data_IF_858694198988
#
_entry.id   IF_858694198988
#
_cell.length_a   1.000
_cell.length_b   1.000
_cell.length_c   1.000
_cell.angle_alpha   90.00
_cell.angle_beta   90.00
_cell.angle_gamma   90.00
#
_symmetry.space_group_name_H-M   'P 1'
#
loop_
_entity.id
_entity.type
_entity.pdbx_description
1 polymer ?
#
# COMPACT_ATOMS: atom_id res chain seq x y z
N UNK A 1 -21.93 -5.39 -15.68
CA UNK A 1 -20.33 -4.83 -15.83
C UNK A 1 -19.73 -5.78 -15.21
N UNK A 2 -18.77 -6.23 -15.83
CA UNK A 2 -17.06 -7.27 -15.69
C UNK A 2 -16.72 -6.74 -14.34
N UNK A 3 -16.35 -5.54 -14.12
CA UNK A 3 -15.21 -4.97 -13.44
C UNK A 3 -16.29 -5.27 -11.96
N UNK A 4 -17.70 -4.43 -11.80
CA UNK A 4 -18.61 -4.32 -10.84
C UNK A 4 -18.69 -5.88 -10.26
N UNK A 5 -18.87 -7.04 -11.05
CA UNK A 5 -18.72 -9.18 -10.52
C UNK A 5 -17.28 -8.83 -10.20
N UNK A 6 -16.27 -8.62 -10.78
CA UNK A 6 -14.59 -8.65 -10.72
C UNK A 6 -14.74 -7.98 -8.86
N UNK A 7 -14.93 -7.20 -8.55
CA UNK A 7 -14.52 -6.28 -7.43
C UNK A 7 -15.43 -6.91 -6.51
N UNK A 8 -16.54 -7.62 -6.56
CA UNK A 8 -17.48 -8.37 -5.80
C UNK A 8 -16.98 -9.61 -5.41
N UNK A 9 -16.53 -10.20 -6.54
CA UNK A 9 -16.09 -11.54 -6.04
C UNK A 9 -14.61 -11.36 -5.32
N UNK A 10 -13.88 -9.87 -5.64
CA UNK A 10 -12.64 -9.94 -4.63
C UNK A 10 -13.32 -10.05 -3.65
N UNK A 11 -13.82 -9.10 -2.84
CA UNK A 11 -14.33 -8.31 -1.57
C UNK A 11 -15.16 -10.05 -1.27
N UNK A 12 -16.13 -10.63 -1.73
CA UNK A 12 -16.26 -11.99 -1.00
C UNK A 12 -15.24 -12.58 -0.64
N UNK A 13 -14.38 -13.38 -1.59
CA UNK A 13 -13.11 -13.97 -1.32
C UNK A 13 -12.53 -13.49 -0.08
N UNK A 14 -12.16 -12.00 0.43
CA UNK A 14 -11.88 -11.24 1.76
C UNK A 14 -12.94 -11.57 2.49
N UNK A 15 -13.77 -12.22 2.44
CA UNK A 15 -15.21 -12.54 3.51
C UNK A 15 -15.97 -11.03 3.91
N UNK A 16 -15.98 -10.01 2.63
CA UNK A 16 -16.44 -8.79 2.85
C UNK A 16 -17.84 -9.30 1.41
N UNK A 17 -18.69 -7.99 2.83
CA UNK A 17 -19.40 -7.70 1.49
C UNK A 17 -19.62 -6.34 0.73
N UNK A 18 -18.74 -5.70 1.49
CA UNK A 18 -18.04 -3.72 1.24
C UNK A 18 -16.66 -4.04 1.53
N UNK A 19 -16.24 -2.89 0.71
CA UNK A 19 -14.96 -2.10 1.31
C UNK A 19 -15.13 -1.64 2.75
N UNK A 20 -14.15 -1.77 3.57
CA UNK A 20 -13.96 -1.67 4.74
C UNK A 20 -12.90 -0.41 5.42
N UNK A 21 -12.48 -0.21 4.63
CA UNK A 21 -11.77 1.14 4.71
C UNK A 21 -9.81 0.61 4.84
N UNK A 22 -10.10 -0.80 5.03
CA UNK A 22 -8.76 -1.34 4.62
C UNK A 22 -7.40 -0.42 3.92
N UNK A 23 -5.92 -0.72 3.78
CA UNK A 23 -5.55 0.17 3.32
C UNK A 23 -5.47 -0.90 1.55
N UNK A 24 -4.98 -0.78 0.71
CA UNK A 24 -5.28 -1.72 -0.48
C UNK A 24 -4.19 -2.40 -0.39
N UNK A 25 -3.04 -2.66 -0.12
CA UNK A 25 -2.23 -3.45 -0.03
C UNK A 25 -2.50 -4.68 0.90
N UNK A 26 -3.55 -4.55 1.91
CA UNK A 26 -4.69 -5.62 2.99
C UNK A 26 -5.25 -6.57 2.01
N UNK A 27 -5.70 -6.14 0.78
CA UNK A 27 -6.71 -7.09 0.22
C UNK A 27 -5.96 -8.03 -0.51
N UNK A 28 -4.38 -8.13 -0.32
CA UNK A 28 -3.43 -9.24 -0.86
C UNK A 28 -3.77 -9.82 -2.34
N UNK A 29 -3.75 -9.34 -3.19
CA UNK A 29 -3.83 -9.96 -4.76
C UNK A 29 -2.78 -10.81 -5.31
N UNK A 30 -3.29 -12.09 -5.38
CA UNK A 30 -2.44 -12.92 -5.92
C UNK A 30 -1.98 -13.04 -7.65
N UNK A 31 -0.94 -13.16 -7.97
CA UNK A 31 -0.64 -12.54 -9.22
C UNK A 31 -1.30 -12.80 -10.48
N UNK A 32 -2.36 -14.13 -10.50
CA UNK A 32 -4.00 -14.13 -10.98
C UNK A 32 -4.66 -13.24 -11.06
N UNK A 33 -5.31 -12.91 -9.76
CA UNK A 33 -6.27 -11.86 -9.44
C UNK A 33 -5.42 -10.41 -10.01
N UNK A 34 -4.39 -9.78 -9.86
CA UNK A 34 -3.27 -8.72 -10.23
C UNK A 34 -3.54 -8.92 -11.71
N UNK A 35 -3.24 -9.94 -12.55
CA UNK A 35 -3.32 -10.08 -14.14
C UNK A 35 -4.86 -9.81 -14.64
N UNK A 36 -5.90 -10.90 -13.62
CA UNK A 36 -7.24 -10.73 -13.82
C UNK A 36 -7.90 -9.20 -14.09
N UNK A 37 -7.50 -8.18 -13.10
CA UNK A 37 -7.59 -6.78 -12.90
C UNK A 37 -6.73 -6.23 -13.93
N UNK A 38 -6.15 -6.16 -14.33
CA UNK A 38 -5.64 -5.84 -15.22
C UNK A 38 -6.29 -5.48 -16.72
N UNK A 39 -6.74 -6.93 -17.03
CA UNK A 39 -7.17 -7.59 -17.96
C UNK A 39 -8.72 -6.83 -18.14
N UNK A 40 -9.81 -7.04 -17.33
CA UNK A 40 -10.71 -6.47 -17.05
C UNK A 40 -10.97 -4.96 -16.77
N UNK A 41 -9.96 -4.71 -16.51
CA UNK A 41 -9.81 -3.15 -16.19
C UNK A 41 -9.23 -2.47 -17.93
N UNK A 42 -8.80 -3.03 -18.68
CA UNK A 42 -8.14 -2.77 -19.70
C UNK A 42 -9.42 -3.42 -20.95
N UNK A 43 -10.20 -4.17 -20.85
CA UNK A 43 -11.41 -4.28 -21.43
C UNK A 43 -12.26 -3.33 -21.23
N UNK A 44 -12.47 -2.29 -19.72
CA UNK A 44 -13.88 -1.52 -20.14
C UNK A 44 -12.85 0.10 -20.36
N UNK A 45 -11.87 0.08 -20.12
CA UNK A 45 -11.11 1.29 -21.22
C UNK A 45 -11.43 1.20 -22.47
N UNK A 46 -11.11 0.27 -23.46
CA UNK A 46 -11.21 -0.23 -24.86
C UNK A 46 -13.16 -0.11 -25.43
N UNK A 47 -13.35 -0.75 -24.23
CA UNK A 47 -15.17 -0.90 -24.86
C UNK A 47 -15.80 0.99 -24.51
N UNK A 48 -15.36 1.38 -23.77
CA UNK A 48 -15.73 3.04 -23.38
C UNK A 48 -14.61 4.06 -24.23
N UNK A 49 -13.98 3.46 -25.39
CA UNK A 49 -13.27 4.38 -26.39
C UNK A 49 -11.94 4.99 -25.75
N UNK A 50 -11.82 4.83 -24.53
CA UNK A 50 -10.56 5.31 -23.99
C UNK A 50 -10.53 5.27 -22.42
N UNK A 51 -9.27 5.57 -21.79
CA UNK A 51 -10.01 6.09 -19.97
C UNK A 51 -10.16 7.32 -20.18
N UNK A 52 -10.22 8.67 -20.94
CA UNK A 52 -11.09 9.55 -20.79
C UNK A 52 -12.38 9.34 -21.12
N UNK A 53 -13.04 8.73 -21.78
CA UNK A 53 -14.47 8.64 -22.17
C UNK A 53 -14.78 7.40 -20.92
N UNK A 54 -13.85 6.78 -20.39
CA UNK A 54 -14.52 5.86 -19.43
C UNK A 54 -14.57 6.99 -17.93
N UNK A 55 -13.70 7.67 -17.87
CA UNK A 55 -13.99 8.44 -16.94
C UNK A 55 -14.93 9.33 -16.80
N UNK A 56 -15.18 10.25 -18.07
CA UNK A 56 -16.76 11.08 -18.06
C UNK A 56 -17.50 10.45 -17.38
N UNK A 57 -17.60 9.00 -18.26
CA UNK A 57 -19.01 8.33 -18.26
C UNK A 57 -19.09 7.88 -16.35
N UNK A 58 -17.94 7.42 -15.51
CA UNK A 58 -18.34 7.54 -14.46
C UNK A 58 -18.40 8.42 -13.40
N UNK A 59 -17.77 9.54 -13.80
CA UNK A 59 -18.27 11.17 -12.73
C UNK A 59 -19.82 11.62 -13.79
N UNK A 60 -20.21 11.40 -14.44
CA UNK A 60 -21.39 11.86 -14.74
C UNK A 60 -22.37 11.64 -14.00
N UNK A 61 -24.02 11.80 -14.11
CA UNK A 61 -25.06 12.03 -13.16
C UNK A 61 -25.28 10.33 -12.58
N UNK A 62 -25.24 9.35 -13.19
CA UNK A 62 -25.08 8.36 -12.83
C UNK A 62 -23.88 7.39 -12.79
N UNK A 63 -23.50 7.78 -11.66
CA UNK A 63 -22.14 7.18 -11.43
C UNK A 63 -21.68 5.87 -11.28
N UNK A 64 -20.97 5.57 -11.65
CA UNK A 64 -20.35 3.97 -11.82
C UNK A 64 -19.06 4.08 -10.97
N UNK A 65 -18.93 3.53 -9.78
CA UNK A 65 -18.03 3.42 -8.82
C UNK A 65 -16.78 2.06 -9.21
N UNK A 66 -17.39 0.94 -10.22
CA UNK A 66 -16.34 -0.12 -10.17
C UNK A 66 -15.53 0.48 -11.07
N UNK A 67 -15.06 1.25 -12.55
CA UNK A 67 -14.18 1.36 -13.02
C UNK A 67 -13.07 2.25 -12.10
N UNK A 68 -13.58 3.32 -11.49
CA UNK A 68 -12.33 4.45 -10.67
C UNK A 68 -11.75 3.27 -9.32
N UNK A 69 -12.77 2.47 -8.73
CA UNK A 69 -12.22 1.74 -7.45
C UNK A 69 -10.82 0.43 -8.35
N UNK A 70 -11.56 0.27 -9.07
CA UNK A 70 -10.70 -1.08 -10.01
C UNK A 70 -9.31 -0.06 -10.65
N UNK A 71 -9.39 0.62 -10.67
CA UNK A 71 -7.96 1.81 -11.31
C UNK A 71 -7.11 1.86 -10.38
N UNK A 72 -8.14 1.96 -9.46
CA UNK A 72 -6.64 2.69 -8.04
C UNK A 72 -6.47 1.42 -6.96
N UNK A 73 -7.33 0.60 -7.34
CA UNK A 73 -6.13 -0.90 -6.92
C UNK A 73 -5.38 -1.31 -7.70
N UNK A 74 -5.41 -1.18 -8.94
CA UNK A 74 -4.38 -1.79 -9.85
C UNK A 74 -3.64 -0.70 -9.70
N UNK A 75 -3.40 0.99 -9.75
CA UNK A 75 -2.58 1.88 -9.38
C UNK A 75 -1.76 1.28 -8.04
N UNK A 76 -2.03 0.81 -7.05
CA UNK A 76 -1.04 0.52 -5.90
C UNK A 76 -0.89 -0.56 -5.79
N UNK A 77 -1.37 -2.02 -6.57
CA UNK A 77 -0.78 -3.04 -7.27
C UNK A 77 0.55 -3.06 -8.03
N UNK A 78 0.34 -2.05 -9.03
CA UNK A 78 1.76 -1.70 -9.88
C UNK A 78 2.71 -1.36 -8.74
N UNK A 79 2.33 -0.12 -8.57
CA UNK A 79 3.32 0.90 -7.07
C UNK A 79 4.03 -0.91 -6.44
N UNK A 80 3.06 -1.65 -6.12
CA UNK A 80 3.93 -2.61 -4.81
C UNK A 80 4.54 -3.18 -5.59
N UNK A 81 4.09 -4.08 -7.00
CA UNK A 81 5.09 -5.28 -7.86
C UNK A 81 6.15 -5.10 -8.64
N UNK A 82 5.77 -3.57 -9.59
CA UNK A 82 6.68 -2.82 -10.87
C UNK A 82 7.13 -2.08 -10.62
N UNK A 83 7.45 -1.27 -9.32
CA UNK A 83 8.28 0.26 -9.61
C UNK A 83 9.40 0.20 -8.71
N UNK A 84 10.45 0.16 -10.00
CA UNK A 84 11.70 -0.12 -9.77
C UNK A 84 12.61 1.55 -9.34
N UNK A 85 12.17 2.27 -9.21
CA UNK A 85 12.76 3.68 -8.73
C UNK A 85 12.25 4.19 -10.08
N UNK A 86 13.20 5.77 -9.90
CA UNK A 86 13.00 6.45 -11.09
C UNK A 86 11.79 7.64 -10.46
N UNK A 87 11.26 8.54 -11.49
CA UNK A 87 9.91 9.43 -11.31
C UNK A 87 8.81 9.14 -11.28
N UNK A 88 8.29 9.17 -9.89
CA UNK A 88 7.23 8.44 -9.72
C UNK A 88 5.81 9.74 -10.13
N UNK A 89 4.96 9.36 -11.10
CA UNK A 89 3.90 9.92 -11.91
C UNK A 89 3.31 8.85 -12.23
N UNK A 90 1.65 9.14 -13.02
CA UNK A 90 0.94 8.13 -13.85
C UNK A 90 1.37 7.68 -15.24
N UNK A 91 2.33 7.86 -15.52
CA UNK A 91 2.50 7.58 -17.09
C UNK A 91 2.59 6.11 -16.69
N UNK A 92 4.28 5.50 -15.86
CA UNK A 92 3.75 4.28 -16.51
C UNK A 92 2.76 3.44 -16.29
N UNK A 93 2.04 3.50 -15.11
CA UNK A 93 0.62 2.94 -14.83
C UNK A 93 -0.52 2.99 -15.58
N UNK A 94 -0.89 4.26 -16.36
CA UNK A 94 -1.68 4.59 -17.34
C UNK A 94 -0.86 3.66 -18.64
N UNK A 95 0.43 3.51 -19.13
CA UNK A 95 1.25 2.97 -20.20
C UNK A 95 0.94 1.22 -19.79
N UNK A 96 0.66 0.76 -18.36
CA UNK A 96 0.67 -0.49 -18.29
C UNK A 96 -0.82 -0.95 -18.84
N UNK A 97 -2.08 -0.12 -19.05
CA UNK A 97 -2.93 -0.25 -19.52
C UNK A 97 -3.37 -0.23 -20.82
N UNK A 98 -1.86 -0.14 -21.75
CA UNK A 98 -2.43 0.05 -23.00
C UNK A 98 -2.90 1.34 -23.50
N UNK A 99 -2.59 2.23 -22.67
CA UNK A 99 -2.72 3.74 -22.48
C UNK A 99 -2.48 4.53 -23.09
N UNK A 100 -2.40 5.29 -24.01
CA UNK A 100 -1.67 7.32 -23.89
C UNK A 100 -1.62 7.58 -22.70
N UNK A 101 -0.59 8.44 -21.85
CA UNK A 101 -0.83 9.10 -20.67
C UNK A 101 -1.53 10.64 -20.75
N UNK A 102 -1.14 10.87 -22.19
CA UNK A 102 -1.76 12.20 -22.27
C UNK A 102 -3.29 12.30 -22.68
N UNK A 103 -3.92 11.31 -22.81
CA UNK A 103 -4.95 11.17 -23.03
C UNK A 103 -6.21 10.98 -21.46
N UNK A 104 -5.78 11.29 -20.53
CA UNK A 104 -5.98 11.59 -19.31
C UNK A 104 -5.36 12.57 -18.28
N UNK A 105 -6.37 13.49 -19.09
CA UNK A 105 -6.08 15.04 -18.35
C UNK A 105 -6.01 14.60 -16.87
N UNK A 106 -5.19 15.77 -16.02
CA UNK A 106 -4.83 15.96 -14.74
C UNK A 106 -6.20 15.95 -13.99
N UNK A 107 -6.94 17.05 -14.24
CA UNK A 107 -8.18 17.17 -13.22
C UNK A 107 -9.18 15.94 -12.98
N UNK A 108 -9.62 15.31 -14.42
CA UNK A 108 -10.39 14.45 -14.85
C UNK A 108 -9.76 13.31 -14.17
N UNK A 109 -8.55 13.14 -14.04
CA UNK A 109 -7.99 11.59 -13.53
C UNK A 109 -8.15 12.12 -11.81
N UNK A 110 -7.55 13.35 -11.35
CA UNK A 110 -7.88 13.54 -10.19
C UNK A 110 -9.35 13.19 -9.30
N UNK A 111 -10.26 13.30 -10.61
CA UNK A 111 -11.60 13.00 -9.11
C UNK A 111 -12.01 11.49 -9.61
N UNK A 112 -11.37 11.29 -10.93
CA UNK A 112 -11.69 9.68 -10.74
C UNK A 112 -10.69 8.52 -10.23
N UNK A 113 -9.56 9.03 -9.07
CA UNK A 113 -8.91 8.62 -8.21
C UNK A 113 -9.64 8.79 -7.23
N UNK A 114 -10.15 10.10 -6.90
CA UNK A 114 -10.79 10.55 -5.21
C UNK A 114 -12.16 9.90 -5.37
N UNK A 115 -12.93 9.45 -6.20
CA UNK A 115 -14.50 8.83 -6.52
C UNK A 115 -13.77 6.98 -6.24
N UNK A 116 -12.15 6.51 -6.83
CA UNK A 116 -11.70 5.01 -6.66
C UNK A 116 -11.42 4.88 -5.17
N UNK A 117 -10.81 5.98 -4.62
CA UNK A 117 -10.51 5.97 -2.98
C UNK A 117 -11.79 5.84 -2.11
N UNK A 118 -12.53 6.64 -2.42
CA UNK A 118 -13.81 6.68 -1.74
C UNK A 118 -14.77 5.62 -1.80
N UNK A 119 -14.95 4.88 -2.64
CA UNK A 119 -15.33 3.10 -2.83
C UNK A 119 -14.61 2.38 -1.74
N UNK A 120 -13.55 2.17 -1.50
CA UNK A 120 -12.55 1.62 -0.81
C UNK A 120 -12.64 2.18 0.56
N UNK A 121 -13.38 3.53 0.33
CA UNK A 121 -13.34 4.15 2.34
C UNK A 121 -12.40 4.73 3.01
N UNK A 122 -11.10 5.27 1.74
CA UNK A 122 -10.24 5.90 1.80
C UNK A 122 -10.30 7.36 1.67
N UNK A 123 -9.52 8.31 1.98
CA UNK A 123 -9.40 9.63 2.24
C UNK A 123 -7.94 9.66 1.34
N UNK A 124 -7.96 10.91 0.12
CA UNK A 124 -6.52 11.18 -0.18
C UNK A 124 -5.66 11.54 0.39
N UNK A 125 -4.76 11.64 1.00
CA UNK A 125 -3.63 12.71 1.45
C UNK A 125 -3.73 13.98 1.17
N UNK A 126 -3.38 14.65 2.98
CA UNK A 126 -3.93 16.10 2.65
C UNK A 126 -2.71 17.33 2.13
N UNK A 127 -1.43 16.51 1.90
CA UNK A 127 -0.43 17.47 1.30
C UNK A 127 0.73 16.75 0.46
N UNK A 128 1.53 17.14 0.17
CA UNK A 128 2.64 16.79 -1.44
C UNK A 128 1.36 16.47 -2.60
N UNK A 129 2.12 15.32 -3.32
CA UNK A 129 1.53 14.71 -4.22
C UNK A 129 0.08 13.75 -3.84
N UNK A 130 -0.98 14.78 -3.28
CA UNK A 130 -1.92 14.33 -2.88
C UNK A 130 -2.51 12.54 -3.26
N UNK A 131 -2.70 12.59 -4.58
CA UNK A 131 -3.25 11.69 -5.31
C UNK A 131 -2.55 10.20 -5.06
N UNK A 132 -1.27 10.66 -6.20
CA UNK A 132 -0.42 9.45 -6.44
C UNK A 132 0.80 8.97 -4.84
N UNK A 133 0.48 10.00 -4.46
CA UNK A 133 1.10 9.66 -2.90
C UNK A 133 0.08 9.10 -1.92
N UNK A 134 -1.06 8.69 -2.08
CA UNK A 134 -2.33 8.14 -1.25
C UNK A 134 -1.96 6.55 -2.37
N UNK A 135 -1.55 6.87 -3.44
CA UNK A 135 -1.54 5.22 -4.14
C UNK A 135 -0.18 4.62 -3.73
N UNK A 136 0.85 5.38 -3.33
CA UNK A 136 2.40 4.42 -2.44
C UNK A 136 1.71 4.68 -1.30
N UNK A 137 1.31 5.09 -0.19
CA UNK A 137 0.76 4.36 1.04
C UNK A 137 -0.04 3.48 1.32
N UNK A 138 -1.12 3.40 0.19
CA UNK A 138 -2.28 2.17 -0.20
C UNK A 138 -1.19 1.41 -0.71
N UNK A 139 -0.18 0.89 -1.42
CA UNK A 139 0.14 -0.10 -2.03
C UNK A 139 1.19 -0.79 -1.52
N UNK A 140 1.71 0.15 0.10
CA UNK A 140 2.55 -0.81 0.72
C UNK A 140 4.07 -0.35 -0.06
N UNK A 141 5.13 -1.51 0.82
CA UNK A 141 6.39 -1.44 0.67
C UNK A 141 6.87 -2.21 -0.63
N UNK A 142 7.28 -1.14 -1.78
CA UNK A 142 7.92 -1.92 -3.13
C UNK A 142 8.07 -3.41 -2.94
N UNK A 143 8.18 -4.68 -3.68
CA UNK A 143 8.80 -5.74 -3.91
C UNK A 143 10.20 -5.58 -4.06
N UNK A 144 10.49 -4.71 -4.84
CA UNK A 144 12.14 -4.14 -5.13
C UNK A 144 12.92 -3.72 -4.48
N UNK A 145 11.87 -2.72 -3.53
CA UNK A 145 12.91 -2.34 -2.24
C UNK A 145 13.35 -3.79 -1.29
N UNK A 146 12.31 -4.45 -1.01
CA UNK A 146 12.54 -5.90 -0.27
C UNK A 146 13.57 -6.62 -1.23
N UNK A 147 13.56 -6.94 -2.21
CA UNK A 147 14.53 -7.85 -3.21
C UNK A 147 15.89 -7.23 -2.52
N UNK A 148 16.07 -5.95 -3.12
CA UNK A 148 17.53 -5.58 -3.06
C UNK A 148 17.92 -4.44 -1.89
N UNK A 149 16.86 -3.84 -1.25
CA UNK A 149 17.45 -3.36 0.02
C UNK A 149 16.54 -3.57 1.20
N UNK A 150 16.50 -5.15 1.93
CA UNK A 150 15.83 -5.30 2.85
C UNK A 150 17.23 -4.87 3.83
N UNK A 151 18.20 -5.00 3.89
CA UNK A 151 19.17 -4.94 4.71
C UNK A 151 19.02 -3.64 5.01
N UNK A 152 19.37 -2.14 4.28
CA UNK A 152 19.20 -1.06 4.82
C UNK A 152 17.50 -0.38 4.97
N UNK A 153 16.66 -1.04 4.83
CA UNK A 153 15.16 -1.65 4.82
C UNK A 153 15.18 -1.38 6.51
N UNK A 154 15.74 -2.93 6.98
CA UNK A 154 15.59 -3.42 8.06
C UNK A 154 16.34 -2.20 9.50
N UNK A 155 17.61 -1.90 8.69
CA UNK A 155 18.37 -0.74 9.73
C UNK A 155 17.38 0.33 9.60
N UNK A 156 16.97 1.07 8.95
CA UNK A 156 15.88 2.19 9.06
C UNK A 156 14.93 2.03 10.23
N UNK A 157 14.33 0.76 9.76
CA UNK A 157 13.29 0.70 11.10
C UNK A 157 13.48 0.37 11.78
N UNK A 158 13.90 -0.83 12.45
CA UNK A 158 15.15 -1.06 14.04
C UNK A 158 15.53 0.79 14.55
N UNK A 159 16.16 1.69 13.71
CA UNK A 159 16.37 2.91 14.19
C UNK A 159 15.42 3.84 14.26
N UNK A 160 14.30 3.41 13.69
CA UNK A 160 13.05 4.25 14.16
C UNK A 160 12.03 3.74 15.07
N UNK A 161 12.18 2.18 15.29
CA UNK A 161 11.52 1.73 16.36
C UNK A 161 12.34 1.82 17.83
N UNK A 162 13.77 2.10 17.35
CA UNK A 162 14.34 2.19 18.82
C UNK A 162 14.03 3.25 19.59
N UNK A 163 14.15 4.49 18.48
CA UNK A 163 13.91 5.91 19.08
C UNK A 163 12.01 6.12 19.45
N UNK A 164 11.41 5.25 19.10
CA UNK A 164 9.73 5.33 19.12
C UNK A 164 9.82 4.62 20.80
N UNK A 165 10.58 3.54 20.93
CA UNK A 165 10.66 3.10 22.37
C UNK A 165 11.04 3.61 23.27
N UNK A 166 12.21 4.35 22.93
CA UNK A 166 13.14 5.16 24.31
C UNK A 166 11.92 5.85 24.27
N UNK A 167 11.82 7.16 23.63
CA UNK A 167 11.17 8.52 24.00
C UNK A 167 9.55 8.15 23.64
N UNK A 168 9.06 7.12 23.69
CA UNK A 168 7.31 7.28 23.70
C UNK A 168 6.61 8.11 22.32
N UNK A 169 7.49 8.41 21.29
CA UNK A 169 7.41 9.37 20.42
C UNK A 169 5.79 9.14 19.58
N UNK A 170 5.14 10.34 19.41
CA UNK A 170 4.05 10.19 18.79
C UNK A 170 3.93 10.44 17.07
N UNK A 171 3.38 10.24 16.41
CA UNK A 171 3.36 10.21 14.63
C UNK A 171 4.29 11.08 14.61
N UNK A 172 3.93 12.06 14.66
CA UNK A 172 5.20 13.94 14.20
C UNK A 172 6.22 13.45 14.16
N UNK A 173 7.07 12.89 15.44
CA UNK A 173 8.31 12.82 15.35
C UNK A 173 8.65 11.40 15.03
N UNK A 174 8.23 10.15 14.70
CA UNK A 174 8.40 9.00 14.41
C UNK A 174 8.25 9.39 12.94
N UNK A 175 7.90 10.44 11.95
CA UNK A 175 7.83 11.02 10.59
C UNK A 175 8.89 11.64 10.55
N UNK A 176 9.40 12.54 11.22
CA UNK A 176 10.59 13.53 11.59
C UNK A 176 12.04 12.58 11.27
N UNK A 177 11.45 11.25 11.95
CA UNK A 177 12.59 10.45 12.51
C UNK A 177 12.80 9.44 11.14
N UNK A 178 11.90 9.14 10.55
CA UNK A 178 11.76 8.18 9.50
C UNK A 178 12.51 9.06 7.94
N UNK A 179 11.68 10.38 7.69
CA UNK A 179 12.64 11.25 7.15
C UNK A 179 14.21 11.53 6.50
N UNK A 180 14.58 11.74 8.19
CA UNK A 180 16.08 12.28 8.18
C UNK A 180 16.49 10.55 8.48
N UNK A 181 16.62 9.76 8.20
CA UNK A 181 17.23 8.20 8.04
C UNK A 181 16.77 7.65 6.93
N UNK A 182 15.48 8.07 5.88
CA UNK A 182 15.15 7.41 4.63
C UNK A 182 16.68 7.64 3.67
N UNK A 183 17.68 8.22 3.94
CA UNK A 183 19.01 8.91 3.50
C UNK A 183 19.95 7.24 3.23
N UNK A 184 19.67 6.80 3.97
CA UNK A 184 20.08 5.21 4.36
C UNK A 184 19.66 3.94 3.34
N UNK A 185 17.97 4.89 2.52
CA UNK A 185 17.67 3.65 1.31
C UNK A 185 18.27 3.89 0.19
N UNK A 186 18.17 3.08 -0.80
CA UNK A 186 18.61 3.22 -2.07
C UNK A 186 17.80 4.41 -2.41
N UNK A 187 18.78 5.46 -3.25
CA UNK A 187 18.08 6.73 -3.60
C UNK A 187 16.74 6.68 -4.45
N UNK A 188 16.33 5.80 -5.53
CA UNK A 188 14.75 5.73 -5.71
C UNK A 188 13.78 5.42 -4.51
N UNK A 189 13.70 4.94 -3.45
CA UNK A 189 13.21 5.27 -2.37
C UNK A 189 13.19 6.21 -1.48
N UNK A 190 14.06 7.03 -1.60
CA UNK A 190 14.13 8.28 -0.78
C UNK A 190 13.12 9.31 -0.83
N UNK A 191 11.44 9.37 -0.46
CA UNK A 191 10.42 9.68 -0.85
C UNK A 191 9.70 10.33 0.42
N UNK A 192 9.11 11.34 0.77
CA UNK A 192 8.15 11.67 2.06
C UNK A 192 7.13 10.29 2.05
N UNK A 193 6.29 10.15 0.97
CA UNK A 193 5.12 8.68 1.04
C UNK A 193 6.52 7.52 1.64
N UNK A 194 7.51 6.82 1.78
CA UNK A 194 8.36 5.78 1.88
C UNK A 194 8.43 6.10 3.07
N UNK A 195 8.66 7.24 3.75
CA UNK A 195 8.25 7.66 4.99
C UNK A 195 7.09 7.62 5.82
N UNK A 196 5.57 7.87 5.47
CA UNK A 196 5.03 7.52 5.82
C UNK A 196 4.63 6.00 5.92
N UNK A 197 4.77 5.14 5.24
CA UNK A 197 5.41 3.28 5.10
C UNK A 197 6.00 3.04 6.51
N UNK A 198 7.13 4.21 6.58
CA UNK A 198 8.14 3.42 7.46
C UNK A 198 7.71 3.52 9.05
N UNK A 199 6.54 4.50 9.48
CA UNK A 199 6.21 5.09 10.79
C UNK A 199 5.40 4.05 10.60
N UNK A 200 4.50 3.75 9.46
CA UNK A 200 3.12 2.79 9.54
C UNK A 200 3.57 1.16 9.88
N UNK A 201 4.79 1.03 9.13
CA UNK A 201 5.87 0.04 10.34
C UNK A 201 6.11 0.04 11.56
N UNK A 202 6.50 0.62 12.19
CA UNK A 202 7.04 1.30 12.87
C UNK A 202 5.72 1.30 14.07
N UNK A 203 4.83 1.56 13.87
CA UNK A 203 3.02 1.85 14.59
C UNK A 203 2.50 0.50 14.82
N UNK A 204 2.74 -0.08 13.83
CA UNK A 204 2.12 -2.10 13.71
C UNK A 204 2.96 -2.66 14.80
N UNK A 205 4.04 -2.35 14.77
CA UNK A 205 5.07 -3.70 15.98
C UNK A 205 4.76 -2.91 17.37
N UNK A 206 4.37 -1.56 17.83
CA UNK A 206 4.47 -1.26 18.49
C UNK A 206 2.97 -1.70 19.27
N UNK A 207 1.89 -1.36 18.01
CA UNK A 207 0.84 -1.26 18.69
C UNK A 207 0.94 -3.49 19.13
N UNK A 208 1.18 -3.92 18.01
CA UNK A 208 1.42 -5.60 18.95
C UNK A 208 1.98 -5.96 19.75
N UNK A 209 3.28 -5.09 20.37
CA UNK A 209 3.88 -5.16 21.39
C UNK A 209 2.77 -5.04 22.56
N UNK A 210 2.48 -4.05 22.12
CA UNK A 210 1.64 -3.69 23.97
C UNK A 210 -0.10 -4.49 23.56
N UNK A 211 -0.50 -4.70 22.84
CA UNK A 211 -2.01 -5.65 22.80
C UNK A 211 -1.97 -6.88 23.11
N UNK A 212 -1.01 -7.41 22.56
CA UNK A 212 -0.43 -8.55 22.84
C UNK A 212 0.32 -9.14 24.41
N UNK A 213 1.42 -7.73 25.02
CA UNK A 213 2.14 -8.01 26.12
C UNK A 213 3.30 -8.82 25.82
N UNK A 214 4.00 -8.64 24.38
CA UNK A 214 5.08 -9.33 23.99
C UNK A 214 6.88 -8.84 24.44
N UNK A 215 6.70 -7.84 25.29
CA UNK A 215 7.58 -7.44 26.22
C UNK A 215 8.39 -8.81 27.26
N UNK A 216 9.92 -8.58 26.83
CA UNK A 216 10.43 -9.87 27.70
C UNK A 216 9.83 -11.50 27.42
N UNK A 217 9.38 -11.52 26.18
CA UNK A 217 9.11 -12.74 25.70
C UNK A 217 10.35 -13.32 24.67
N UNK A 218 10.55 -14.42 25.18
CA UNK A 218 12.13 -15.21 24.53
C UNK A 218 11.16 -15.92 22.91
N UNK A 219 10.05 -15.82 22.67
CA UNK A 219 9.38 -15.81 21.42
C UNK A 219 8.00 -15.45 21.16
N UNK A 220 8.63 -14.03 20.71
CA UNK A 220 7.26 -12.78 20.89
C UNK A 220 6.61 -13.49 19.10
N UNK A 221 7.26 -14.06 18.43
CA UNK A 221 6.17 -14.70 16.92
C UNK A 221 5.82 -15.73 17.43
N UNK A 222 5.83 -16.49 17.84
CA UNK A 222 5.29 -18.11 18.09
C UNK A 222 4.08 -17.39 19.27
N UNK A 223 4.17 -16.45 20.10
CA UNK A 223 3.19 -15.91 20.57
C UNK A 223 2.04 -15.65 19.54
N UNK A 224 2.63 -14.55 19.23
CA UNK A 224 1.38 -13.88 17.94
C UNK A 224 0.94 -15.24 17.35
N UNK A 225 1.35 -15.70 16.70
CA UNK A 225 1.24 -17.14 15.59
C UNK A 225 0.08 -17.78 16.28
N UNK A 226 -0.01 -18.31 17.77
CA UNK A 226 -1.24 -18.48 18.20
C UNK A 226 -2.50 -17.65 18.78
N UNK A 227 -1.90 -16.52 19.32
CA UNK A 227 -3.13 -16.10 19.73
C UNK A 227 -3.96 -14.90 18.22
N UNK A 228 -3.21 -14.15 17.68
CA UNK A 228 -3.19 -13.28 16.40
C UNK A 228 -2.96 -14.21 15.16
N UNK A 229 -2.55 -15.35 14.19
CA UNK A 229 -2.37 -15.97 13.53
C UNK A 229 -2.16 -14.70 11.74
N UNK A 230 -3.32 -14.06 12.50
CA UNK A 230 -3.10 -13.24 10.86
C UNK A 230 -2.47 -11.70 11.40
N UNK A 231 -1.49 -11.92 12.31
CA UNK A 231 -0.98 -10.78 12.51
C UNK A 231 -0.18 -9.99 11.77
N UNK A 232 0.69 -10.81 10.57
CA UNK A 232 1.73 -10.15 9.64
C UNK A 232 0.60 -9.31 8.61
N UNK A 233 -0.33 -9.81 8.27
CA UNK A 233 -1.38 -9.20 7.53
C UNK A 233 -1.45 -7.92 7.95
N UNK A 234 -1.56 -6.87 8.78
CA UNK A 234 -1.12 -5.60 9.39
C UNK A 234 0.20 -4.77 8.85
N UNK A 235 0.91 -5.56 8.01
CA UNK A 235 1.88 -5.06 8.11
C UNK A 235 1.95 -4.58 6.39
N UNK A 236 2.50 -2.96 5.83
CA UNK A 236 2.29 -2.74 4.47
C UNK A 236 3.17 -3.39 3.56
N UNK A 237 3.22 -4.99 3.18
CA UNK A 237 4.24 -5.65 2.87
C UNK A 237 3.82 -7.00 1.89
N UNK A 238 4.13 -7.02 1.17
CA UNK A 238 4.22 -8.35 0.09
C UNK A 238 4.61 -9.67 1.59
N UNK A 239 3.38 -10.30 1.64
CA UNK A 239 3.45 -11.57 2.54
C UNK A 239 4.43 -12.96 1.96
N UNK A 240 3.80 -13.16 0.46
CA UNK A 240 4.76 -14.05 -0.55
C UNK A 240 6.79 -14.07 -0.47
N UNK A 241 6.88 -12.68 0.19
CA UNK A 241 8.58 -12.63 -0.09
C UNK A 241 9.30 -13.16 1.30
N UNK A 242 10.07 -14.19 1.42
CA UNK A 242 11.18 -14.52 2.57
C UNK A 242 11.46 -13.14 3.47
N UNK A 243 11.84 -12.15 2.24
CA UNK A 243 12.76 -10.95 2.91
C UNK A 243 11.49 -10.32 3.94
N UNK A 244 10.75 -10.50 3.73
CA UNK A 244 9.35 -9.69 4.33
C UNK A 244 9.19 -10.35 5.89
N UNK A 245 9.16 -12.43 5.21
CA UNK A 245 8.80 -12.76 6.97
C UNK A 245 9.98 -12.65 7.56
N UNK A 246 11.02 -12.53 7.34
CA UNK A 246 12.75 -12.21 8.06
C UNK A 246 12.60 -11.29 8.51
N UNK A 247 12.00 -10.05 7.89
CA UNK A 247 11.86 -8.36 8.22
C UNK A 247 10.88 -8.16 9.25
N UNK A 248 9.98 -8.81 9.21
CA UNK A 248 8.45 -8.84 10.37
C UNK A 248 9.12 -9.57 11.53
N UNK A 249 9.78 -10.82 11.78
CA UNK A 249 10.46 -11.61 12.77
C UNK A 249 11.12 -10.80 13.42
N UNK A 250 11.92 -10.22 12.59
CA UNK A 250 12.99 -9.57 13.07
C UNK A 250 12.80 -8.59 14.24
N UNK A 251 11.85 -7.57 13.44
CA UNK A 251 10.76 -6.23 14.18
C UNK A 251 10.19 -6.64 14.97
N UNK A 252 9.65 -7.50 15.44
CA UNK A 252 8.86 -8.32 16.34
C UNK A 252 9.93 -8.76 17.79
N UNK A 253 10.93 -9.06 17.39
CA UNK A 253 11.67 -9.98 18.53
C UNK A 253 12.16 -8.53 19.00
N UNK A 254 12.91 -7.77 18.01
CA UNK A 254 13.62 -6.59 18.84
C UNK A 254 12.66 -5.67 19.60
N UNK A 255 11.44 -5.75 19.06
CA UNK A 255 10.64 -4.83 20.14
C UNK A 255 10.15 -4.78 21.22
N UNK A 256 9.91 -6.46 21.07
CA UNK A 256 10.03 -7.51 23.13
C UNK A 256 11.36 -7.71 23.65
N UNK A 257 12.35 -7.43 23.11
CA UNK A 257 13.30 -7.32 23.95
C UNK A 257 13.94 -5.45 24.24
N UNK A 258 13.36 -4.45 23.75
CA UNK A 258 13.62 -3.46 24.19
C UNK A 258 12.51 -2.94 25.03
N UNK A 259 13.01 -2.61 26.29
CA UNK A 259 11.92 -2.11 28.07
C UNK A 259 12.36 -0.78 28.09
#
# INVERSE_FOLDING_TARGET
DSLSIWLISLLKRRGLDRADGRLLFAYDLSEEEHASLSRVLGSAIADAGGIEALAIRCLGRTPALAPPAAFVLFAAEWWKREYEGGVWDWSPIIEKLDTDPESFPAQLRSEFVARGLSFWQLSPLSSGKRFIGSIVVNGGIPMRLLAHGAGPLATVLSQVLALASRFRWGRTQLLEAAVERQIYLPAAYRRPEISELLVQFVEVVLQLKEEYQLEGLSDPTARLDEVAPAWRRRFPVALASEAAQALLTGLVREAAAQT
#
